data_IF_139387527650
#
_entry.id   IF_139387527650
#
_cell.length_a   1.000
_cell.length_b   1.000
_cell.length_c   1.000
_cell.angle_alpha   90.00
_cell.angle_beta   90.00
_cell.angle_gamma   90.00
#
_symmetry.space_group_name_H-M   'P 1'
#
loop_
_entity.id
_entity.type
_entity.pdbx_description
1 polymer ?
#
# COMPACT_ATOMS: atom_id res chain seq x y z
N UNK A 1 0.00 -16.88 -26.98
CA UNK A 1 -0.75 -17.53 -26.11
C UNK A 1 -0.03 -17.64 -24.67
N UNK A 2 -0.51 -16.59 -23.74
CA UNK A 2 0.13 -17.10 -22.38
C UNK A 2 -1.20 -16.70 -21.33
N UNK A 3 -1.70 -18.05 -20.98
CA UNK A 3 -2.86 -18.03 -20.26
C UNK A 3 -2.51 -17.24 -18.61
N UNK A 4 -3.53 -16.01 -18.95
CA UNK A 4 -3.81 -15.59 -17.68
C UNK A 4 -4.33 -15.94 -16.83
N UNK A 5 -3.59 -16.78 -15.46
CA UNK A 5 -4.92 -17.87 -14.42
C UNK A 5 -5.75 -16.60 -13.71
N UNK A 6 -6.80 -16.04 -14.08
CA UNK A 6 -7.60 -15.25 -13.55
C UNK A 6 -8.16 -16.04 -12.13
N UNK A 7 -7.54 -16.59 -11.26
CA UNK A 7 -7.84 -17.07 -10.09
C UNK A 7 -8.86 -16.11 -9.29
N UNK A 8 -10.44 -16.23 -9.93
CA UNK A 8 -11.22 -15.86 -9.00
C UNK A 8 -11.60 -17.09 -7.72
N UNK A 9 -10.89 -16.25 -6.45
CA UNK A 9 -11.01 -16.92 -5.08
C UNK A 9 -12.53 -16.78 -4.80
N UNK A 10 -13.83 -16.22 -5.68
CA UNK A 10 -14.90 -16.65 -4.93
C UNK A 10 -15.57 -17.84 -5.58
N UNK A 11 -14.93 -19.01 -6.12
CA UNK A 11 -15.99 -20.20 -6.86
C UNK A 11 -15.20 -21.65 -6.32
N UNK A 12 -14.34 -21.34 -5.62
CA UNK A 12 -14.06 -22.65 -4.67
C UNK A 12 -15.06 -23.69 -4.35
N UNK A 13 -15.65 -24.74 -4.83
CA UNK A 13 -17.08 -25.23 -4.13
C UNK A 13 -16.53 -25.61 -3.04
N UNK A 14 -17.62 -25.58 -1.98
CA UNK A 14 -16.77 -26.24 -0.92
C UNK A 14 -16.75 -28.10 -0.67
N UNK A 15 -16.51 -28.60 -1.37
CA UNK A 15 -16.12 -29.96 -1.86
C UNK A 15 -15.02 -30.08 -2.12
N UNK A 16 -14.28 -28.81 -2.97
CA UNK A 16 -12.70 -28.79 -3.03
C UNK A 16 -12.35 -28.55 -1.72
N UNK A 17 -12.78 -27.31 -0.92
CA UNK A 17 -11.97 -27.08 0.00
C UNK A 17 -12.46 -28.01 1.25
N UNK A 18 -13.51 -28.96 0.80
CA UNK A 18 -13.20 -30.49 2.02
C UNK A 18 -11.69 -30.95 1.98
N UNK A 19 -11.42 -30.84 0.25
CA UNK A 19 -10.27 -32.00 -0.36
C UNK A 19 -9.00 -31.22 0.37
N UNK A 20 -9.42 -30.12 -0.01
CA UNK A 20 -7.89 -29.13 0.91
C UNK A 20 -7.77 -28.90 2.19
N UNK A 21 -9.03 -29.38 2.75
CA UNK A 21 -8.84 -29.57 4.25
C UNK A 21 -8.91 -31.06 5.03
N UNK A 22 -8.73 -32.28 4.03
CA UNK A 22 -8.58 -33.04 4.77
C UNK A 22 -6.62 -33.08 4.58
N UNK A 23 -6.61 -31.72 4.08
CA UNK A 23 -4.71 -31.73 4.53
C UNK A 23 -4.62 -30.83 5.56
N UNK A 24 -5.71 -30.50 6.75
CA UNK A 24 -5.90 -29.58 7.48
C UNK A 24 -4.91 -29.63 8.60
N UNK A 25 -4.53 -30.64 9.19
CA UNK A 25 -2.92 -30.74 10.12
C UNK A 25 -1.84 -29.97 9.29
N UNK A 26 -1.78 -30.56 8.07
CA UNK A 26 -0.29 -30.36 7.28
C UNK A 26 -0.45 -28.57 7.11
N UNK A 27 -1.57 -27.76 6.38
CA UNK A 27 -1.59 -26.97 6.00
C UNK A 27 -1.09 -25.97 7.82
N UNK A 28 -1.95 -26.25 8.95
CA UNK A 28 -1.88 -25.92 10.37
C UNK A 28 -0.05 -25.64 10.26
N UNK A 29 0.37 -27.10 10.15
CA UNK A 29 1.87 -27.08 10.45
C UNK A 29 2.96 -26.69 9.72
N UNK A 30 2.75 -26.70 8.43
CA UNK A 30 3.76 -25.63 7.62
C UNK A 30 3.29 -24.22 7.54
N UNK A 31 2.20 -23.87 8.05
CA UNK A 31 2.17 -22.56 8.64
C UNK A 31 2.95 -22.46 10.00
N UNK A 32 3.05 -23.25 11.04
CA UNK A 32 4.29 -22.98 12.34
C UNK A 32 5.04 -23.61 11.88
N UNK A 33 5.68 -23.87 10.87
CA UNK A 33 7.07 -24.29 10.58
C UNK A 33 7.40 -23.04 9.72
N UNK A 34 6.38 -22.58 9.31
CA UNK A 34 7.16 -20.74 7.88
C UNK A 34 6.88 -19.66 9.30
N UNK A 35 5.82 -19.69 10.28
CA UNK A 35 6.66 -18.92 11.66
C UNK A 35 7.58 -19.32 12.37
N UNK A 36 8.17 -20.67 12.54
CA UNK A 36 9.25 -21.12 13.09
C UNK A 36 10.23 -20.39 12.38
N UNK A 37 10.65 -20.31 11.02
CA UNK A 37 11.57 -19.09 10.57
C UNK A 37 11.39 -17.86 10.66
N UNK A 38 10.30 -17.40 10.90
CA UNK A 38 10.40 -15.89 11.22
C UNK A 38 10.62 -15.45 12.45
N UNK A 39 11.08 -16.42 13.48
CA UNK A 39 11.30 -16.24 15.19
C UNK A 39 10.48 -16.20 15.56
N UNK A 40 9.46 -16.91 16.05
CA UNK A 40 8.05 -16.86 17.33
C UNK A 40 8.70 -16.26 18.45
N UNK A 41 9.45 -16.29 19.07
CA UNK A 41 9.45 -15.82 19.93
C UNK A 41 9.80 -13.91 19.69
N UNK A 42 10.48 -13.84 18.94
CA UNK A 42 10.64 -12.32 18.34
C UNK A 42 9.53 -11.55 17.65
N UNK A 43 8.64 -12.63 17.42
CA UNK A 43 7.60 -11.75 16.24
C UNK A 43 6.26 -11.51 17.98
N UNK A 44 6.52 -12.36 18.61
CA UNK A 44 5.28 -12.11 19.90
C UNK A 44 6.19 -11.04 21.21
N UNK A 45 7.58 -10.77 20.48
CA UNK A 45 7.94 -9.87 21.61
C UNK A 45 7.59 -8.57 20.78
N UNK A 46 7.57 -8.41 19.69
CA UNK A 46 7.31 -7.48 19.12
C UNK A 46 5.61 -7.06 18.99
N UNK A 47 4.77 -7.74 19.67
CA UNK A 47 3.49 -7.54 19.94
C UNK A 47 3.20 -6.71 21.26
N UNK A 48 4.60 -6.95 21.71
CA UNK A 48 4.30 -6.44 23.67
C UNK A 48 3.17 -7.48 24.36
N UNK A 49 3.11 -8.72 23.90
CA UNK A 49 1.77 -9.69 24.24
C UNK A 49 2.66 -10.87 25.29
N UNK A 50 2.66 -10.08 26.70
CA UNK A 50 2.82 -10.56 27.65
C UNK A 50 1.52 -11.33 27.66
N UNK A 51 1.75 -12.65 28.33
CA UNK A 51 0.26 -13.29 28.32
C UNK A 51 0.41 -14.09 29.42
N UNK A 52 -0.24 -13.93 30.78
CA UNK A 52 -0.05 -15.52 31.51
C UNK A 52 -1.22 -16.09 31.70
N UNK A 53 -2.50 -15.93 31.35
CA UNK A 53 -3.42 -17.02 31.55
C UNK A 53 -4.12 -16.57 29.87
N UNK A 54 -4.28 -18.51 29.59
CA UNK A 54 -5.37 -18.48 28.66
C UNK A 54 -4.64 -19.17 27.10
N UNK A 55 -5.54 -19.11 25.79
CA UNK A 55 -4.98 -19.53 24.93
C UNK A 55 -4.01 -18.05 24.72
N UNK A 56 -2.78 -19.28 23.99
CA UNK A 56 -1.62 -18.46 23.22
C UNK A 56 -1.60 -17.48 22.31
N UNK A 57 -0.88 -16.39 22.42
CA UNK A 57 -1.18 -15.65 21.52
C UNK A 57 -0.50 -16.00 20.09
N UNK A 58 0.75 -17.32 20.47
CA UNK A 58 1.03 -17.24 18.57
C UNK A 58 0.06 -18.24 17.95
N UNK A 59 -0.99 -18.76 18.60
CA UNK A 59 -2.23 -19.96 18.73
C UNK A 59 -2.89 -18.82 17.74
N UNK A 60 -3.44 -18.17 18.82
CA UNK A 60 -4.78 -16.86 18.59
C UNK A 60 -4.09 -16.28 17.26
N UNK A 61 -2.99 -15.44 16.77
CA UNK A 61 -2.05 -14.93 15.23
C UNK A 61 -2.30 -15.60 14.18
N UNK A 62 -1.62 -17.13 14.47
CA UNK A 62 -2.31 -18.42 13.84
C UNK A 62 -3.28 -18.59 13.05
N UNK A 63 -4.32 -18.74 14.08
CA UNK A 63 -5.31 -18.39 13.46
C UNK A 63 -6.29 -17.69 13.29
N UNK A 64 -5.85 -16.52 13.42
CA UNK A 64 -6.51 -15.73 12.69
C UNK A 64 -5.65 -15.44 10.96
N UNK A 65 -4.63 -16.05 10.82
CA UNK A 65 -3.90 -16.01 9.36
C UNK A 65 -4.50 -17.32 8.57
N UNK A 66 -4.88 -18.28 9.33
CA UNK A 66 -5.75 -19.70 8.80
C UNK A 66 -6.75 -18.80 8.29
N UNK A 67 -7.69 -17.88 9.50
CA UNK A 67 -9.24 -17.74 8.72
C UNK A 67 -9.26 -16.87 7.55
N UNK A 68 -7.97 -15.72 7.49
CA UNK A 68 -8.02 -14.69 6.45
C UNK A 68 -7.44 -15.41 4.87
N UNK A 69 -6.91 -16.70 5.15
CA UNK A 69 -6.41 -17.65 3.96
C UNK A 69 -7.60 -18.37 3.51
N UNK A 70 -8.92 -18.67 4.25
CA UNK A 70 -9.65 -19.59 4.39
C UNK A 70 -10.96 -18.77 3.60
N UNK A 71 -10.87 -17.35 4.07
CA UNK A 71 -11.44 -15.98 3.63
C UNK A 71 -12.66 -16.06 4.46
N UNK A 72 -12.78 -16.35 5.48
CA UNK A 72 -14.18 -16.39 6.47
C UNK A 72 -13.98 -15.53 7.60
N UNK A 73 -14.63 -14.86 8.19
CA UNK A 73 -15.13 -14.24 9.20
C UNK A 73 -14.23 -14.93 10.53
N UNK A 74 -14.08 -14.33 11.87
CA UNK A 74 -13.76 -14.55 12.80
C UNK A 74 -15.27 -15.18 13.50
N UNK A 75 -16.31 -14.17 13.03
CA UNK A 75 -17.51 -14.89 13.72
C UNK A 75 -18.12 -15.92 13.34
N UNK A 76 -17.79 -15.91 11.62
CA UNK A 76 -18.63 -17.13 11.16
C UNK A 76 -18.19 -18.59 11.61
N UNK A 77 -16.37 -18.41 11.73
CA UNK A 77 -15.81 -20.02 11.98
C UNK A 77 -16.40 -19.98 13.49
N UNK A 78 -16.05 -19.21 14.26
CA UNK A 78 -16.13 -19.36 15.65
C UNK A 78 -17.68 -19.99 15.91
N UNK A 79 -18.44 -19.33 14.96
CA UNK A 79 -19.90 -19.73 15.23
C UNK A 79 -20.73 -21.17 14.69
N UNK A 80 -19.55 -21.86 13.23
CA UNK A 80 -20.26 -22.63 12.95
C UNK A 80 -19.73 -23.24 12.73
N UNK A 81 -18.59 -23.48 13.87
CA UNK A 81 -17.23 -24.40 13.74
C UNK A 81 -16.70 -25.16 12.55
N UNK A 82 -16.26 -23.63 11.63
CA UNK A 82 -16.04 -24.04 10.25
C UNK A 82 -14.53 -24.52 10.15
N UNK A 83 -14.98 -26.10 9.56
CA UNK A 83 -13.32 -26.91 9.54
C UNK A 83 -12.46 -26.74 11.21
N UNK A 84 -13.07 -26.77 11.91
CA UNK A 84 -12.64 -26.61 13.40
C UNK A 84 -11.25 -26.10 13.39
N UNK A 85 -10.67 -24.69 12.16
CA UNK A 85 -9.95 -24.05 12.35
C UNK A 85 -9.38 -23.48 14.43
N UNK A 86 -10.63 -23.74 14.94
CA UNK A 86 -10.30 -22.91 16.42
C UNK A 86 -11.34 -23.67 17.45
N UNK A 87 -10.63 -24.10 18.18
CA UNK A 87 -11.69 -24.41 19.41
C UNK A 87 -11.99 -23.32 20.07
N UNK A 88 -11.77 -22.62 19.46
CA UNK A 88 -11.65 -20.83 21.11
C UNK A 88 -12.97 -19.91 20.35
N UNK A 89 -13.47 -19.71 21.42
CA UNK A 89 -14.93 -18.66 21.28
C UNK A 89 -14.17 -17.27 20.32
N UNK A 90 -14.80 -16.74 19.99
CA UNK A 90 -14.97 -15.49 19.31
C UNK A 90 -14.01 -14.48 19.95
N UNK A 91 -14.58 -13.84 20.92
CA UNK A 91 -14.02 -13.21 22.20
C UNK A 91 -12.51 -13.50 22.36
N UNK A 92 -11.85 -14.34 22.34
CA UNK A 92 -10.72 -14.45 22.58
C UNK A 92 -9.53 -13.62 21.92
N UNK A 93 -10.42 -13.83 20.05
CA UNK A 93 -9.58 -12.83 18.88
C UNK A 93 -9.61 -11.42 19.17
N UNK A 94 -11.38 -11.09 19.24
CA UNK A 94 -11.45 -9.81 19.19
C UNK A 94 -10.69 -8.83 20.51
N UNK A 95 -10.80 -9.72 21.56
CA UNK A 95 -9.86 -8.97 23.03
C UNK A 95 -8.46 -9.41 22.52
N UNK A 96 -7.77 -9.39 21.79
CA UNK A 96 -6.50 -9.61 21.36
C UNK A 96 -6.43 -8.85 20.22
N UNK A 97 -7.16 -8.42 19.48
CA UNK A 97 -7.04 -7.50 18.31
C UNK A 97 -6.94 -6.03 18.75
N UNK A 98 -8.53 -5.51 19.65
CA UNK A 98 -8.69 -4.52 20.24
C UNK A 98 -7.81 -4.22 21.18
N UNK A 99 -6.57 -4.59 21.90
CA UNK A 99 -5.50 -4.34 23.18
C UNK A 99 -4.83 -3.10 22.46
N UNK A 100 -4.87 -2.09 23.34
CA UNK A 100 -4.42 -0.59 23.07
C UNK A 100 -2.44 -1.32 22.93
N UNK A 101 -1.98 -2.12 23.41
CA UNK A 101 -0.71 -2.68 23.19
C UNK A 101 -0.37 -3.22 22.36
N UNK A 102 -0.93 -3.71 21.15
CA UNK A 102 -1.12 -3.91 20.08
C UNK A 102 -0.30 -3.22 19.19
N UNK A 103 1.31 -3.48 18.80
CA UNK A 103 1.67 -3.10 17.68
C UNK A 103 1.97 -3.58 16.62
N UNK A 104 0.29 -3.55 15.40
CA UNK A 104 0.83 -4.79 14.53
C UNK A 104 1.84 -3.23 13.41
N UNK A 105 1.96 -2.12 13.29
CA UNK A 105 3.04 -1.72 12.73
C UNK A 105 4.24 -2.35 12.60
N UNK A 106 4.84 -2.73 14.05
CA UNK A 106 6.25 -3.19 14.54
C UNK A 106 6.15 -4.31 14.09
N UNK A 107 4.81 -5.07 14.31
CA UNK A 107 5.00 -6.89 13.70
C UNK A 107 5.12 -6.41 11.78
N UNK A 108 4.31 -5.76 10.82
CA UNK A 108 4.64 -5.68 10.03
C UNK A 108 5.83 -5.02 9.41
N UNK A 109 6.91 -4.57 10.53
CA UNK A 109 8.45 -3.64 10.50
C UNK A 109 9.36 -4.90 10.19
N UNK A 110 8.81 -5.96 11.34
CA UNK A 110 9.64 -6.97 11.62
C UNK A 110 9.79 -8.23 10.79
N UNK A 111 8.14 -8.03 9.90
CA UNK A 111 7.92 -9.20 9.23
C UNK A 111 8.71 -9.09 7.89
N UNK A 112 8.57 -7.75 7.25
CA UNK A 112 8.81 -7.47 5.90
C UNK A 112 10.00 -7.85 5.40
N UNK A 113 10.91 -7.01 6.20
CA UNK A 113 12.84 -7.58 6.24
C UNK A 113 13.00 -8.91 6.36
N UNK A 114 12.30 -10.08 7.24
CA UNK A 114 12.82 -11.52 7.41
C UNK A 114 12.24 -12.10 6.23
N UNK A 115 11.17 -11.33 5.66
CA UNK A 115 10.36 -12.20 4.40
C UNK A 115 11.44 -11.96 3.01
N UNK A 116 11.71 -10.64 3.19
CA UNK A 116 12.60 -10.57 1.97
C UNK A 116 14.21 -11.60 1.88
N UNK A 117 14.47 -11.19 3.38
CA UNK A 117 16.06 -12.46 3.60
C UNK A 117 15.53 -13.43 3.33
N UNK A 118 14.41 -14.44 3.70
CA UNK A 118 13.93 -15.94 3.27
C UNK A 118 14.05 -15.81 1.66
N UNK A 119 13.07 -15.07 0.85
CA UNK A 119 12.96 -14.55 -0.64
C UNK A 119 14.39 -15.07 -1.01
N UNK A 120 15.65 -14.36 -0.56
CA UNK A 120 16.79 -13.89 -0.89
C UNK A 120 17.49 -15.28 -0.92
N UNK A 121 16.96 -15.85 0.15
CA UNK A 121 18.20 -17.35 0.76
C UNK A 121 17.56 -18.40 -0.34
N UNK A 122 16.06 -18.70 -0.51
CA UNK A 122 16.29 -19.43 -1.18
C UNK A 122 15.51 -19.10 -2.82
N UNK A 123 15.97 -18.23 -3.15
CA UNK A 123 15.83 -17.86 -4.73
C UNK A 123 17.09 -18.24 -5.45
N UNK A 124 16.97 -19.51 -6.75
CA UNK A 124 18.21 -19.69 -7.25
C UNK A 124 19.24 -19.22 -8.35
N UNK A 125 18.47 -17.39 -8.33
CA UNK A 125 18.76 -16.52 -9.19
C UNK A 125 19.58 -15.71 -8.65
N UNK A 126 20.84 -15.16 -9.03
CA UNK A 126 21.34 -14.11 -8.76
C UNK A 126 20.75 -12.53 -8.66
N UNK A 127 20.51 -12.03 -8.00
CA UNK A 127 19.66 -11.06 -7.54
C UNK A 127 19.78 -9.29 -7.85
N UNK A 128 21.55 -9.38 -8.89
CA UNK A 128 22.37 -8.58 -8.87
C UNK A 128 22.07 -7.60 -10.17
N UNK A 129 20.94 -7.20 -10.70
CA UNK A 129 20.34 -6.44 -11.07
C UNK A 129 17.88 -5.90 -11.30
N UNK A 130 18.18 -6.54 -9.88
CA UNK A 130 16.44 -6.39 -9.41
C UNK A 130 16.64 -4.42 -9.24
N UNK A 131 15.54 -4.07 -9.85
CA UNK A 131 14.90 -2.66 -9.71
C UNK A 131 14.29 -2.96 -8.41
N UNK A 132 14.66 -2.25 -7.50
CA UNK A 132 14.14 -2.29 -5.96
C UNK A 132 12.76 -0.66 -5.47
N UNK A 133 11.71 -1.10 -5.08
CA UNK A 133 10.95 0.32 -4.90
C UNK A 133 10.53 0.12 -4.01
N UNK A 134 10.24 1.13 -3.15
CA UNK A 134 9.21 1.25 -2.33
C UNK A 134 8.11 2.38 -3.05
N UNK A 135 6.76 1.52 -2.47
CA UNK A 135 5.64 2.24 -3.87
C UNK A 135 4.66 2.84 -2.29
N UNK A 136 4.30 3.60 -2.70
CA UNK A 136 3.14 4.54 -1.77
C UNK A 136 1.85 5.02 -2.69
N UNK A 137 0.66 4.67 -1.98
CA UNK A 137 -0.80 4.75 -2.66
C UNK A 137 -1.41 4.87 -1.39
N UNK A 138 -2.78 5.47 -1.77
CA UNK A 138 -4.01 5.52 -0.76
C UNK A 138 -4.82 5.22 -1.51
N UNK A 139 -5.82 4.13 -0.88
CA UNK A 139 -6.89 3.70 -1.12
C UNK A 139 -8.28 4.00 0.26
N UNK A 140 -9.64 3.75 -0.54
CA UNK A 140 -10.60 3.86 0.15
C UNK A 140 -10.90 2.93 0.88
N UNK A 141 -11.36 2.74 2.44
CA UNK A 141 -11.96 1.88 3.31
C UNK A 141 -13.25 2.13 3.72
N UNK A 142 -14.31 1.91 3.24
CA UNK A 142 -15.51 1.72 3.51
C UNK A 142 -16.33 0.99 4.27
N UNK A 143 -16.66 1.88 5.74
CA UNK A 143 -17.16 1.36 6.72
C UNK A 143 -18.75 1.28 6.77
N UNK A 144 -19.71 0.56 7.32
CA UNK A 144 -21.38 0.96 7.64
C UNK A 144 -21.30 1.18 9.03
N UNK A 145 -20.21 1.56 9.75
CA UNK A 145 -20.80 1.83 11.31
C UNK A 145 -20.11 3.26 11.75
N UNK A 146 -20.92 4.34 12.33
CA UNK A 146 -20.54 5.28 13.02
C UNK A 146 -20.01 5.33 13.89
N UNK A 147 -19.70 4.54 14.98
CA UNK A 147 -19.04 4.31 16.43
C UNK A 147 -17.88 3.59 16.34
N UNK A 148 -17.10 4.65 15.31
CA UNK A 148 -15.49 4.23 15.03
C UNK A 148 -14.86 5.04 15.33
N UNK A 149 -13.52 5.18 16.12
CA UNK A 149 -12.53 6.52 15.94
C UNK A 149 -12.32 7.15 14.57
N UNK A 150 -12.43 8.04 14.07
CA UNK A 150 -11.50 8.95 13.13
C UNK A 150 -12.15 8.41 12.16
N UNK A 151 -13.95 7.69 12.28
CA UNK A 151 -14.28 7.35 10.65
C UNK A 151 -14.92 8.96 10.77
N UNK A 152 -14.67 9.20 8.77
CA UNK A 152 -15.12 10.48 8.30
C UNK A 152 -15.82 9.66 6.82
N UNK A 153 -16.58 10.89 6.37
CA UNK A 153 -17.10 10.59 5.11
C UNK A 153 -15.91 11.36 4.17
N UNK A 154 -15.30 10.37 3.27
CA UNK A 154 -13.97 10.44 2.59
C UNK A 154 -14.23 10.54 0.81
N UNK A 155 -13.68 11.18 -0.39
CA UNK A 155 -14.33 10.94 -1.24
C UNK A 155 -13.55 9.50 -2.03
N UNK A 156 -14.35 9.02 -2.44
CA UNK A 156 -13.94 8.14 -3.39
C UNK A 156 -13.89 8.09 -4.67
N UNK A 157 -12.86 8.30 -5.31
CA UNK A 157 -12.81 8.78 -6.92
C UNK A 157 -13.12 7.51 -7.56
N UNK A 158 -13.21 6.13 -7.51
CA UNK A 158 -13.97 5.21 -8.14
C UNK A 158 -15.20 5.25 -8.58
N UNK A 159 -16.01 5.23 -7.05
CA UNK A 159 -17.21 5.69 -6.93
C UNK A 159 -18.34 7.09 -7.38
N UNK A 160 -16.82 7.65 -7.49
CA UNK A 160 -17.59 9.27 -7.94
C UNK A 160 -18.43 9.95 -6.75
N UNK A 161 -17.98 9.39 -5.33
CA UNK A 161 -18.92 10.06 -4.24
C UNK A 161 -18.16 10.05 -3.06
N UNK A 162 -19.19 10.62 -1.75
CA UNK A 162 -18.39 10.58 -0.79
C UNK A 162 -18.86 9.38 -0.08
N UNK A 163 -17.89 8.51 0.94
CA UNK A 163 -18.53 6.96 1.42
C UNK A 163 -18.21 7.52 2.95
N UNK A 164 -19.14 6.62 3.64
CA UNK A 164 -18.45 6.17 5.19
C UNK A 164 -17.32 5.98 5.20
N UNK A 165 -15.56 6.24 5.96
CA UNK A 165 -14.86 5.17 5.86
C UNK A 165 -13.84 6.27 6.16
N UNK A 166 -12.23 5.38 5.70
CA UNK A 166 -11.03 6.19 6.15
C UNK A 166 -10.18 6.11 4.39
N UNK A 167 -9.50 7.07 4.22
CA UNK A 167 -8.41 6.58 3.52
C UNK A 167 -7.30 5.83 4.04
N UNK A 168 -6.73 4.77 3.64
CA UNK A 168 -5.76 3.35 3.80
C UNK A 168 -4.66 4.23 2.75
N UNK A 169 -3.23 4.75 3.64
CA UNK A 169 -2.20 5.18 3.35
C UNK A 169 -1.41 3.91 3.57
N UNK A 170 -1.22 3.32 2.65
CA UNK A 170 0.07 1.85 2.35
C UNK A 170 1.38 2.38 1.72
N UNK A 171 2.35 2.07 2.69
CA UNK A 171 4.01 1.70 2.28
C UNK A 171 4.08 0.37 1.67
N UNK A 172 4.52 0.17 0.60
CA UNK A 172 4.92 -1.11 0.16
C UNK A 172 6.50 -1.28 -0.41
N UNK A 173 7.35 -2.50 -0.18
CA UNK A 173 8.66 -2.37 -1.16
C UNK A 173 8.60 -3.93 -2.02
N UNK A 174 8.90 -3.48 -3.08
CA UNK A 174 9.11 -4.07 -4.18
C UNK A 174 10.62 -4.45 -4.46
N UNK A 175 10.93 -5.67 -4.64
CA UNK A 175 12.02 -6.51 -4.73
C UNK A 175 12.63 -6.93 -6.44
N UNK A 176 11.92 -6.74 -6.70
CA UNK A 176 11.84 -6.65 -8.91
C UNK A 176 11.03 -7.85 -9.02
N UNK A 177 10.03 -8.67 -8.13
CA UNK A 177 9.53 -9.66 -8.44
C UNK A 177 8.13 -9.96 -7.07
N UNK A 178 8.85 -9.47 -6.34
CA UNK A 178 7.33 -9.72 -4.86
C UNK A 178 7.35 -8.31 -4.29
N UNK A 179 5.88 -7.88 -3.89
CA UNK A 179 5.43 -6.68 -3.53
C UNK A 179 5.12 -7.06 -1.91
N UNK A 180 5.63 -6.20 -0.72
CA UNK A 180 5.20 -6.61 0.37
C UNK A 180 5.12 -5.52 0.99
N UNK A 181 3.51 -5.17 1.85
CA UNK A 181 3.44 -4.37 2.53
C UNK A 181 4.23 -4.15 3.73
N UNK A 182 4.37 -3.12 4.40
CA UNK A 182 5.34 -3.00 5.46
C UNK A 182 4.72 -1.90 6.79
N UNK A 183 4.40 -1.04 5.90
CA UNK A 183 3.46 0.22 6.94
C UNK A 183 2.14 0.41 6.46
N UNK A 184 1.51 1.59 7.04
CA UNK A 184 0.19 1.55 6.62
C UNK A 184 -0.25 3.02 7.70
N UNK A 185 -1.37 3.51 7.39
CA UNK A 185 -1.90 4.39 8.51
C UNK A 185 -3.53 4.85 7.80
N UNK A 186 -4.20 5.22 8.93
CA UNK A 186 -5.70 5.47 8.27
C UNK A 186 -5.66 6.72 8.60
N UNK A 187 -6.48 7.35 8.08
CA UNK A 187 -6.38 9.21 7.62
C UNK A 187 -8.05 9.09 7.61
N UNK A 188 -8.67 10.17 8.49
CA UNK A 188 -9.69 10.93 8.04
C UNK A 188 -10.09 12.52 7.20
N UNK A 189 -10.72 12.47 6.60
CA UNK A 189 -10.71 14.06 5.65
C UNK A 189 -11.29 14.79 7.06
N UNK A 190 -10.67 16.09 7.15
CA UNK A 190 -10.84 16.90 8.10
C UNK A 190 -11.73 18.29 7.49
N UNK A 191 -12.36 19.17 7.93
CA UNK A 191 -13.23 19.94 7.02
C UNK A 191 -14.22 19.41 6.17
N UNK A 192 -15.12 20.47 6.40
CA UNK A 192 -16.60 19.97 5.54
C UNK A 192 -16.46 20.22 3.68
N UNK A 193 -16.41 19.68 2.87
CA UNK A 193 -16.10 20.04 1.71
C UNK A 193 -17.12 18.99 1.07
N UNK A 194 -18.54 19.83 0.08
CA UNK A 194 -19.66 18.82 -0.24
C UNK A 194 -20.37 18.07 1.15
N UNK A 195 -20.24 16.69 0.69
CA UNK A 195 -20.41 16.14 1.23
C UNK A 195 -19.29 14.88 2.35
N UNK A 196 -18.22 15.39 1.31
CA UNK A 196 -17.08 14.94 2.59
C UNK A 196 -16.91 15.31 3.64
N UNK A 197 -15.68 14.81 4.79
CA UNK A 197 -15.36 15.11 5.64
C UNK A 197 -16.04 15.93 6.88
N UNK A 198 -15.89 16.02 7.90
CA UNK A 198 -16.55 16.34 8.96
C UNK A 198 -16.98 18.12 9.52
N UNK A 199 -17.79 18.83 10.30
CA UNK A 199 -17.84 19.39 10.37
C UNK A 199 -17.31 20.02 11.58
N UNK A 200 -16.68 20.75 12.03
CA UNK A 200 -16.08 21.31 13.62
C UNK A 200 -17.07 20.34 14.45
N UNK A 201 -18.64 20.76 14.32
CA UNK A 201 -19.52 20.11 15.13
C UNK A 201 -19.64 18.78 15.66
N UNK A 202 -19.91 17.97 14.63
CA UNK A 202 -19.36 16.59 14.29
C UNK A 202 -18.31 16.15 14.66
N UNK A 203 -17.08 16.66 14.33
CA UNK A 203 -16.17 16.40 15.00
C UNK A 203 -16.14 16.38 16.80
N UNK A 204 -16.53 17.09 17.60
CA UNK A 204 -16.48 17.80 18.91
C UNK A 204 -17.61 15.90 19.05
N UNK A 205 -18.88 15.86 18.72
CA UNK A 205 -19.40 15.07 19.03
C UNK A 205 -19.24 13.39 18.29
N UNK A 206 -17.92 13.44 17.50
CA UNK A 206 -17.75 12.28 17.19
C UNK A 206 -17.14 10.76 18.96
N UNK A 207 -17.17 9.60 17.97
CA UNK A 207 -16.71 8.60 19.12
C UNK A 207 -14.93 8.64 18.88
N UNK A 208 -15.14 8.83 20.35
CA UNK A 208 -13.07 8.94 21.03
C UNK A 208 -13.21 8.07 22.15
N UNK A 209 -12.12 7.22 22.20
CA UNK A 209 -11.46 6.38 23.19
C UNK A 209 -10.08 7.38 23.93
N UNK A 210 -10.35 7.44 25.30
CA UNK A 210 -9.08 7.45 25.90
C UNK A 210 -8.14 6.57 26.14
N UNK A 211 -7.27 7.17 25.45
CA UNK A 211 -6.27 6.68 25.24
C UNK A 211 -4.81 6.74 25.88
N UNK A 212 -3.58 6.09 26.75
CA UNK A 212 -2.90 6.35 27.35
C UNK A 212 -1.37 6.39 26.26
N UNK A 213 -0.85 7.56 25.95
CA UNK A 213 -0.08 7.98 24.99
C UNK A 213 1.45 7.40 25.38
N UNK A 214 1.62 6.74 25.50
CA UNK A 214 2.47 5.44 25.60
C UNK A 214 2.18 4.11 24.77
N UNK A 215 0.97 4.39 24.30
CA UNK A 215 0.51 3.00 23.47
C UNK A 215 0.50 3.29 22.06
N UNK A 216 1.04 1.98 21.36
CA UNK A 216 1.34 2.16 19.83
C UNK A 216 -0.05 2.59 19.07
N UNK A 217 -1.17 2.60 19.84
CA UNK A 217 -2.49 2.86 19.03
C UNK A 217 -2.82 4.37 19.17
N UNK A 218 -2.39 4.83 20.06
CA UNK A 218 -2.52 6.30 20.34
C UNK A 218 -1.51 6.82 19.16
N UNK A 219 -0.34 6.37 19.06
CA UNK A 219 0.34 6.95 17.84
C UNK A 219 -0.44 6.82 16.54
N UNK A 220 -0.77 5.81 16.51
CA UNK A 220 -1.77 5.16 15.18
C UNK A 220 -2.85 6.37 14.82
N UNK A 221 -3.42 6.90 15.93
CA UNK A 221 -4.74 8.08 16.06
C UNK A 221 -4.18 9.11 15.92
N UNK A 222 -2.84 9.50 16.35
CA UNK A 222 -2.21 10.96 15.90
C UNK A 222 -2.04 10.83 14.72
N UNK A 223 -1.33 10.34 13.90
CA UNK A 223 -1.58 9.91 12.31
C UNK A 223 -2.90 10.20 11.32
N UNK A 224 -4.27 9.66 11.59
CA UNK A 224 -5.17 9.51 11.39
C UNK A 224 -5.52 10.97 11.21
N UNK A 225 -4.97 11.67 12.13
CA UNK A 225 -5.07 13.32 12.16
C UNK A 225 -4.26 13.89 11.29
N UNK A 226 -3.06 13.32 10.96
CA UNK A 226 -1.59 14.09 10.28
C UNK A 226 -2.39 14.03 8.66
N UNK A 227 -0.82 14.69 8.21
CA UNK A 227 -1.41 15.48 6.44
C UNK A 227 -0.76 14.05 6.28
N UNK A 228 -1.43 13.45 5.06
CA UNK A 228 -1.01 12.04 4.72
C UNK A 228 0.57 12.01 4.02
N UNK A 229 0.79 13.43 3.39
CA UNK A 229 2.49 13.45 2.69
C UNK A 229 3.38 13.39 4.19
N UNK A 230 2.94 13.41 5.19
CA UNK A 230 3.87 14.11 6.07
C UNK A 230 3.90 12.54 6.81
N UNK A 231 2.97 11.54 6.97
CA UNK A 231 2.74 9.89 7.04
C UNK A 231 3.89 9.47 6.37
N UNK A 232 3.65 9.73 5.16
CA UNK A 232 4.36 8.92 3.86
C UNK A 232 5.63 9.03 3.87
N UNK A 233 6.11 10.37 4.17
CA UNK A 233 7.15 10.31 4.59
C UNK A 233 8.03 9.50 6.00
N UNK A 234 7.69 9.97 7.03
CA UNK A 234 8.05 8.88 7.88
C UNK A 234 7.49 7.09 7.17
N UNK A 235 6.58 6.94 6.89
CA UNK A 235 6.40 5.64 6.46
C UNK A 235 7.94 5.30 5.79
N UNK A 236 8.64 6.08 4.87
CA UNK A 236 9.82 6.21 4.11
C UNK A 236 10.86 5.95 4.77
N UNK A 237 10.99 6.52 5.43
CA UNK A 237 12.18 6.82 7.00
C UNK A 237 12.53 5.22 7.29
N UNK A 238 11.02 4.57 7.81
CA UNK A 238 11.12 4.11 8.60
C UNK A 238 11.56 2.66 7.86
N UNK A 239 11.06 2.50 6.75
CA UNK A 239 11.06 1.44 5.79
C UNK A 239 12.28 1.35 5.57
N UNK A 240 13.37 2.20 5.30
CA UNK A 240 14.80 2.56 5.26
C UNK A 240 15.42 2.42 6.67
N UNK A 241 15.72 2.49 7.61
CA UNK A 241 15.67 2.21 8.97
C UNK A 241 15.52 0.90 9.54
N UNK A 242 14.67 0.00 9.01
CA UNK A 242 14.48 -1.70 9.08
C UNK A 242 14.83 -2.20 7.90
N UNK A 243 15.92 -1.68 6.84
CA UNK A 243 16.66 -2.25 6.01
C UNK A 243 16.26 -2.76 5.00
N UNK A 244 15.34 -1.77 3.97
CA UNK A 244 14.45 -2.67 3.38
C UNK A 244 15.21 -0.60 2.25
N UNK A 245 16.32 -1.54 1.56
CA UNK A 245 16.93 -0.38 0.92
C UNK A 245 16.04 -0.69 -0.74
N UNK A 246 15.63 0.39 -1.01
CA UNK A 246 14.85 0.56 -2.61
C UNK A 246 15.91 1.84 -3.28
N UNK A 247 16.00 1.43 -4.36
CA UNK A 247 16.69 2.68 -5.55
C UNK A 247 15.72 3.89 -5.99
N UNK A 248 14.09 3.23 -5.67
CA UNK A 248 13.15 4.15 -6.38
C UNK A 248 11.99 4.14 -5.41
N UNK A 249 11.36 5.18 -5.31
CA UNK A 249 10.14 5.60 -4.65
C UNK A 249 8.91 5.61 -6.20
N UNK A 250 7.92 5.07 -5.79
CA UNK A 250 6.87 5.28 -6.75
C UNK A 250 5.73 5.40 -5.83
N UNK A 251 5.27 6.71 -6.83
CA UNK A 251 3.95 7.36 -6.05
C UNK A 251 2.99 7.73 -7.34
N UNK A 252 1.67 8.17 -7.19
CA UNK A 252 1.00 8.35 -7.72
C UNK A 252 0.47 10.12 -8.17
N UNK A 253 0.03 11.06 -8.87
CA UNK A 253 -0.05 12.01 -9.00
C UNK A 253 0.30 13.03 -7.23
N UNK A 254 -0.98 12.24 -6.50
CA UNK A 254 -0.91 13.54 -5.82
C UNK A 254 0.53 13.04 -4.72
N UNK A 255 1.01 12.20 -4.29
CA UNK A 255 2.72 12.44 -3.63
C UNK A 255 3.48 13.31 -4.50
N UNK A 256 3.21 13.32 -5.65
CA UNK A 256 4.18 13.51 -6.19
C UNK A 256 4.72 15.24 -6.23
N UNK A 257 5.43 15.40 -5.55
CA UNK A 257 5.69 17.05 -5.35
C UNK A 257 7.00 17.51 -4.50
N UNK A 258 7.62 18.45 -4.56
CA UNK A 258 9.27 19.01 -4.00
C UNK A 258 9.63 17.98 -2.80
N UNK A 259 8.33 18.55 -1.66
CA UNK A 259 8.62 18.31 -0.50
C UNK A 259 8.93 16.69 -0.17
N UNK A 260 8.19 15.77 -0.89
CA UNK A 260 8.37 14.51 -0.98
C UNK A 260 9.51 14.14 -1.54
N UNK A 261 10.05 14.66 -2.70
CA UNK A 261 11.68 14.51 -3.59
C UNK A 261 12.52 15.14 -2.80
N UNK A 262 12.25 16.19 -2.03
CA UNK A 262 13.44 16.06 -1.19
C UNK A 262 13.66 15.35 0.15
N UNK A 263 12.64 14.96 0.39
CA UNK A 263 12.91 13.62 1.48
C UNK A 263 13.09 12.23 1.21
N UNK A 264 13.09 12.14 0.19
CA UNK A 264 13.93 10.99 -0.62
C UNK A 264 14.72 10.88 -1.24
N UNK A 265 15.58 12.13 -1.26
CA UNK A 265 17.04 12.21 -1.53
C UNK A 265 17.50 12.40 -0.61
N UNK A 266 17.05 12.72 0.96
CA UNK A 266 17.87 12.68 2.08
C UNK A 266 17.90 11.58 3.43
N UNK A 267 16.46 10.60 2.63
CA UNK A 267 16.68 9.00 2.86
C UNK A 267 17.61 8.84 2.28
N UNK A 268 17.79 8.26 1.05
CA UNK A 268 18.71 7.75 0.32
C UNK A 268 20.51 8.28 -0.10
N UNK A 269 20.51 9.46 0.93
CA UNK A 269 22.02 10.40 0.82
C UNK A 269 22.12 10.77 -0.97
N UNK A 270 20.96 10.32 -1.69
CA UNK A 270 20.92 11.30 -2.98
C UNK A 270 20.95 9.79 -4.10
N UNK A 271 21.19 8.84 -3.54
CA UNK A 271 20.87 7.44 -4.43
C UNK A 271 19.68 7.12 -4.35
N UNK A 272 18.86 7.57 -3.70
CA UNK A 272 16.96 6.89 -3.88
C UNK A 272 16.22 8.21 -5.17
N UNK A 273 15.60 7.73 -5.81
CA UNK A 273 15.06 8.35 -6.59
C UNK A 273 13.54 8.35 -6.68
N UNK A 274 12.64 9.56 -7.27
CA UNK A 274 11.43 9.30 -7.19
C UNK A 274 10.81 9.33 -8.40
N UNK A 275 10.46 8.27 -8.88
CA UNK A 275 9.27 8.15 -10.14
C UNK A 275 7.32 8.38 -9.51
N UNK A 276 7.04 9.35 -10.30
CA UNK A 276 5.89 10.07 -10.17
C UNK A 276 4.89 10.34 -11.08
N UNK A 277 3.88 10.30 -11.11
CA UNK A 277 2.95 11.10 -11.95
C UNK A 277 2.68 13.08 -11.92
N UNK A 278 3.54 13.01 -13.02
CA UNK A 278 3.08 14.90 -12.39
C UNK A 278 1.72 15.30 -12.69
N UNK A 279 1.17 15.85 -11.78
CA UNK A 279 -0.20 17.03 -11.41
C UNK A 279 -0.57 17.98 -12.78
N UNK A 280 -1.74 17.48 -13.12
CA UNK A 280 -2.21 18.11 -14.73
C UNK A 280 -2.84 19.89 -13.77
N UNK A 281 -2.14 20.28 -13.00
CA UNK A 281 -2.89 21.17 -11.91
C UNK A 281 -1.83 22.57 -12.48
N UNK A 282 -2.04 23.63 -11.47
CA UNK A 282 -1.01 24.71 -11.16
C UNK A 282 0.53 24.04 -10.73
N UNK A 283 0.76 22.86 -10.59
CA UNK A 283 2.53 23.09 -10.09
C UNK A 283 3.28 22.95 -11.75
N UNK A 284 4.07 24.20 -11.00
CA UNK A 284 5.06 24.85 -12.70
C UNK A 284 6.02 23.86 -12.93
N UNK A 285 6.87 23.78 -13.76
CA UNK A 285 8.16 23.27 -13.64
C UNK A 285 9.12 24.42 -14.74
N UNK A 286 10.26 24.25 -14.23
CA UNK A 286 11.18 25.42 -15.18
C UNK A 286 11.77 24.26 -15.79
N UNK A 287 11.51 24.60 -17.23
CA UNK A 287 12.43 23.94 -18.74
C UNK A 287 12.74 25.19 -19.42
N UNK A 288 13.68 24.43 -19.75
CA UNK A 288 14.32 25.81 -20.73
C UNK A 288 14.79 27.62 -20.24
N UNK A 289 14.67 27.65 -19.06
CA UNK A 289 14.63 29.03 -17.81
C UNK A 289 12.97 29.58 -17.95
N UNK A 290 11.71 28.73 -18.25
CA UNK A 290 10.32 28.85 -18.56
C UNK A 290 9.76 27.97 -17.55
N UNK A 291 9.00 28.91 -16.52
CA UNK A 291 8.01 28.49 -15.52
C UNK A 291 6.49 28.36 -16.61
N UNK A 292 6.74 26.59 -16.75
CA UNK A 292 5.45 26.26 -17.42
C UNK A 292 4.63 24.88 -16.88
N UNK A 293 3.10 25.26 -16.38
CA UNK A 293 2.14 23.82 -15.40
C UNK A 293 2.65 22.49 -16.63
N UNK A 294 2.02 21.29 -16.55
CA UNK A 294 2.34 20.04 -17.22
C UNK A 294 1.13 20.52 -18.82
N UNK A 295 -0.11 21.15 -18.70
CA UNK A 295 -0.54 21.21 -19.68
C UNK A 295 0.27 22.18 -20.46
N UNK A 296 0.65 23.46 -20.40
CA UNK A 296 1.48 24.21 -20.86
C UNK A 296 2.47 23.26 -21.71
N UNK A 297 3.58 22.72 -21.26
CA UNK A 297 4.30 22.11 -21.71
C UNK A 297 4.10 20.73 -22.54
N UNK A 298 2.99 20.26 -22.15
CA UNK A 298 2.60 19.33 -23.44
C UNK A 298 1.78 19.77 -24.18
N UNK A 299 1.72 21.30 -24.70
CA UNK A 299 0.94 22.10 -26.12
C UNK A 299 2.21 22.51 -26.09
N UNK A 300 3.43 22.68 -25.62
CA UNK A 300 4.35 23.62 -26.46
C UNK A 300 5.05 22.54 -27.24
N UNK A 301 5.13 21.34 -27.00
CA UNK A 301 5.95 19.93 -27.70
C UNK A 301 5.01 18.99 -28.37
N UNK A 302 3.47 19.20 -28.31
CA UNK A 302 3.19 18.35 -29.01
C UNK A 302 3.02 18.35 -30.23
N UNK A 303 3.46 19.26 -31.06
CA UNK A 303 4.13 19.31 -32.46
C UNK A 303 5.29 18.62 -32.66
N UNK A 304 6.24 18.23 -31.75
CA UNK A 304 7.55 17.59 -31.81
C UNK A 304 7.34 15.81 -32.02
N UNK A 305 7.80 15.61 -33.24
CA UNK A 305 7.56 13.87 -33.30
C UNK A 305 8.48 12.76 -32.03
N UNK A 306 8.88 13.28 -31.33
CA UNK A 306 9.31 12.75 -30.11
C UNK A 306 10.06 11.72 -30.40
N UNK A 307 10.60 10.74 -29.41
CA UNK A 307 11.11 9.40 -29.56
C UNK A 307 10.38 8.27 -29.51
N UNK A 308 10.31 7.20 -30.59
CA UNK A 308 9.48 5.88 -30.80
C UNK A 308 9.57 5.02 -29.15
N UNK A 309 8.63 4.32 -28.86
CA UNK A 309 9.09 3.17 -27.69
C UNK A 309 8.69 1.84 -28.29
N UNK A 310 8.84 1.09 -29.41
CA UNK A 310 8.40 0.22 -29.45
C UNK A 310 7.79 -1.07 -29.29
N UNK A 311 8.58 -1.21 -28.01
CA UNK A 311 7.73 -1.98 -26.78
C UNK A 311 6.63 -2.03 -25.82
N UNK A 312 6.68 -0.40 -25.95
CA UNK A 312 5.24 -0.19 -25.12
C UNK A 312 3.94 0.87 -26.50
N UNK A 313 4.64 0.67 -27.49
CA UNK A 313 3.47 1.34 -28.50
C UNK A 313 2.97 2.28 -28.09
N UNK A 314 4.29 3.43 -27.44
CA UNK A 314 3.96 4.77 -27.15
C UNK A 314 5.33 5.85 -27.87
N UNK A 315 4.84 7.29 -27.65
CA UNK A 315 6.06 7.78 -28.50
C UNK A 315 6.65 8.96 -26.81
N UNK A 316 7.50 9.34 -27.01
CA UNK A 316 7.85 10.03 -25.71
C UNK A 316 8.88 11.48 -25.87
N UNK A 317 8.59 12.08 -25.31
CA UNK A 317 9.74 13.39 -25.23
C UNK A 317 10.12 13.70 -24.07
N UNK A 318 11.41 13.75 -23.76
CA UNK A 318 12.43 13.39 -22.54
C UNK A 318 12.47 14.99 -23.10
N UNK A 319 12.15 16.02 -21.18
CA UNK A 319 12.49 17.15 -20.85
C UNK A 319 13.65 17.08 -19.98
N UNK A 320 14.23 17.98 -19.43
CA UNK A 320 14.97 18.25 -18.24
C UNK A 320 14.74 19.49 -17.65
N UNK A 321 14.24 19.61 -16.72
CA UNK A 321 14.34 20.87 -15.61
C UNK A 321 14.07 20.79 -14.10
N UNK A 322 13.18 21.61 -13.82
CA UNK A 322 13.40 22.05 -12.26
C UNK A 322 11.87 22.03 -11.98
N UNK A 323 12.07 21.21 -10.63
CA UNK A 323 10.34 21.63 -9.23
C UNK A 323 11.30 22.45 -8.55
N UNK A 324 10.49 23.19 -8.47
CA UNK A 324 11.73 24.48 -7.46
C UNK A 324 13.44 24.07 -7.55
N UNK A 325 13.55 23.47 -6.80
CA UNK A 325 15.00 23.90 -6.34
C UNK A 325 15.73 22.09 -7.16
N UNK A 326 15.13 21.30 -6.89
CA UNK A 326 14.95 19.93 -7.94
C UNK A 326 15.20 19.77 -9.19
N UNK A 327 16.22 19.35 -9.80
CA UNK A 327 16.38 18.73 -11.05
C UNK A 327 15.44 18.04 -11.03
N UNK A 328 14.82 17.79 -12.23
CA UNK A 328 13.82 16.53 -12.65
C UNK A 328 13.83 16.08 -14.42
N UNK A 329 13.47 14.92 -14.45
CA UNK A 329 13.76 14.62 -15.82
C UNK A 329 12.04 14.18 -16.33
N UNK A 330 11.63 15.01 -17.19
CA UNK A 330 10.09 14.94 -17.33
C UNK A 330 10.17 14.31 -18.47
N UNK A 331 8.31 13.38 -19.01
CA UNK A 331 8.39 12.56 -19.64
C UNK A 331 7.17 13.10 -20.35
N UNK A 332 7.18 13.22 -21.46
CA UNK A 332 5.49 13.30 -22.08
C UNK A 332 5.43 11.99 -23.02
N UNK A 333 4.52 11.44 -22.75
CA UNK A 333 3.95 9.94 -23.05
C UNK A 333 2.48 10.46 -23.74
N UNK A 334 3.14 10.03 -25.32
CA UNK A 334 2.13 9.63 -26.40
C UNK A 334 1.74 8.35 -26.93
N UNK A 335 0.10 7.80 -26.41
CA UNK A 335 0.39 6.31 -26.61
C UNK A 335 -0.49 6.42 -27.73
N UNK A 336 -0.83 7.26 -29.04
CA UNK A 336 -1.17 6.87 -30.16
C UNK A 336 -3.07 6.95 -30.09
N UNK A 337 -3.84 7.35 -30.86
CA UNK A 337 -5.38 7.05 -31.08
C UNK A 337 -5.67 5.54 -31.33
N UNK A 338 -4.98 4.56 -31.42
CA UNK A 338 -5.22 3.82 -32.46
C UNK A 338 -4.94 2.19 -31.22
N UNK A 339 -5.36 2.72 -29.98
CA UNK A 339 -5.52 1.47 -28.95
C UNK A 339 -7.06 1.62 -28.78
N UNK A 340 -7.23 0.23 -29.34
CA UNK A 340 -9.39 -0.12 -28.97
C UNK A 340 -8.95 -0.50 -27.97
N UNK A 341 -8.76 0.03 -26.74
CA UNK A 341 -9.42 -0.12 -25.44
C UNK A 341 -10.55 0.80 -25.09
N UNK A 342 -11.35 0.24 -25.15
CA UNK A 342 -12.50 0.77 -24.00
C UNK A 342 -11.84 2.23 -23.60
N UNK A 343 -12.75 3.32 -23.44
CA UNK A 343 -11.98 4.45 -22.87
C UNK A 343 -12.68 4.42 -21.59
N UNK A 344 -11.15 4.60 -20.12
CA UNK A 344 -11.83 5.68 -19.60
C UNK A 344 -11.16 6.86 -19.88
N UNK A 345 -11.87 8.04 -19.31
CA UNK A 345 -11.69 9.22 -19.95
C UNK A 345 -9.94 9.95 -19.40
N UNK A 346 -9.09 9.23 -19.82
CA UNK A 346 -7.26 9.53 -19.28
C UNK A 346 -7.31 10.39 -20.74
N UNK A 347 -6.54 11.99 -20.59
CA UNK A 347 -5.75 12.31 -21.98
C UNK A 347 -5.06 11.25 -22.22
N UNK A 348 -4.72 11.65 -23.36
CA UNK A 348 -3.67 11.27 -24.57
C UNK A 348 -2.52 11.12 -24.18
N UNK A 349 -2.00 12.15 -23.15
CA UNK A 349 -0.59 12.57 -22.20
C UNK A 349 -0.49 11.96 -20.96
N UNK A 350 0.32 11.43 -20.51
CA UNK A 350 0.61 10.89 -19.52
C UNK A 350 2.07 11.48 -19.33
N UNK A 351 1.96 12.80 -17.76
CA UNK A 351 3.35 13.20 -17.74
C UNK A 351 3.96 12.62 -16.77
N UNK A 352 4.91 11.51 -16.45
CA UNK A 352 6.12 11.27 -15.76
C UNK A 352 7.58 12.55 -15.27
N UNK A 353 7.55 12.70 -14.02
CA UNK A 353 8.53 13.08 -13.65
C UNK A 353 10.18 12.59 -12.80
N UNK A 354 10.48 11.87 -13.44
CA UNK A 354 11.83 11.42 -12.43
C UNK A 354 12.96 11.79 -13.10
N UNK A 355 14.30 11.67 -11.86
CA UNK A 355 15.46 10.98 -11.93
C UNK A 355 15.69 9.95 -12.65
N UNK A 356 15.94 9.65 -13.63
CA UNK A 356 16.22 8.01 -13.91
C UNK A 356 16.84 8.08 -14.68
N UNK A 357 17.67 6.68 -14.50
CA UNK A 357 18.56 6.23 -16.33
C UNK A 357 17.54 5.78 -16.86
N UNK A 358 17.93 5.85 -17.90
CA UNK A 358 17.29 4.73 -19.43
C UNK A 358 16.85 3.91 -19.23
N UNK A 359 17.19 3.21 -18.27
CA UNK A 359 16.66 1.64 -18.21
C UNK A 359 15.47 1.60 -17.42
N UNK A 360 15.18 2.26 -16.82
CA UNK A 360 14.25 2.33 -15.49
C UNK A 360 12.86 2.68 -16.22
N UNK A 361 12.46 3.66 -17.60
CA UNK A 361 11.40 3.95 -18.05
C UNK A 361 11.53 2.69 -18.91
N UNK A 362 11.45 2.11 -18.89
CA UNK A 362 10.93 0.77 -20.02
C UNK A 362 10.68 -0.26 -19.05
N UNK A 363 10.88 -0.39 -17.43
CA UNK A 363 10.30 -0.98 -16.99
C UNK A 363 8.97 -0.55 -16.04
N UNK A 364 8.91 0.12 -16.06
CA UNK A 364 7.82 1.01 -15.52
C UNK A 364 6.44 1.02 -16.28
N UNK A 365 6.58 1.28 -17.76
CA UNK A 365 5.58 1.09 -18.62
C UNK A 365 5.31 -0.32 -18.80
N UNK A 366 5.72 -1.52 -18.11
CA UNK A 366 5.23 -2.31 -18.71
C UNK A 366 4.60 -3.36 -17.88
N UNK A 367 4.00 -2.74 -16.31
CA UNK A 367 3.16 -3.73 -15.64
C UNK A 367 1.96 -2.27 -15.69
N UNK A 368 0.72 -2.90 -15.69
CA UNK A 368 -0.49 -2.31 -15.34
C UNK A 368 -0.38 -1.90 -13.44
N UNK A 369 0.39 -0.87 -13.03
CA UNK A 369 0.69 -0.61 -11.48
C UNK A 369 -0.50 -0.41 -10.88
N UNK A 370 -1.19 0.14 -11.43
CA UNK A 370 -2.07 0.85 -10.53
C UNK A 370 -3.20 -0.29 -10.42
N UNK A 371 -3.44 -1.63 -11.27
CA UNK A 371 -4.16 -2.41 -10.98
C UNK A 371 -3.51 -3.53 -9.96
N UNK A 372 -2.69 -3.98 -10.36
CA UNK A 372 -1.90 -4.80 -9.22
C UNK A 372 -1.71 -4.51 -7.73
N UNK A 373 -1.91 -3.26 -7.45
CA UNK A 373 -2.18 -2.48 -5.84
C UNK A 373 -3.32 -2.82 -5.43
N UNK A 374 -4.49 -2.90 -6.33
CA UNK A 374 -5.86 -3.06 -5.85
C UNK A 374 -6.36 -4.14 -5.42
N UNK A 375 -5.36 -5.49 -6.28
CA UNK A 375 -5.67 -7.23 -6.03
C UNK A 375 -5.05 -7.81 -4.83
N UNK A 376 -3.55 -7.30 -4.52
CA UNK A 376 -2.97 -8.10 -3.52
C UNK A 376 -2.92 -7.67 -2.43
N UNK A 377 -3.02 -6.06 -1.42
CA UNK A 377 -2.80 -5.61 -0.99
C UNK A 377 -4.04 -5.51 0.39
N UNK A 378 -5.60 -6.05 -0.53
CA UNK A 378 -6.62 -5.86 -0.06
C UNK A 378 -7.00 -6.43 1.14
N UNK A 379 -6.40 -8.10 0.72
CA UNK A 379 -6.61 -8.76 2.00
C UNK A 379 -6.21 -9.52 3.19
N UNK A 380 -5.03 -9.04 3.41
CA UNK A 380 -4.36 -9.78 4.41
C UNK A 380 -4.11 -8.68 5.88
N UNK A 381 -4.36 -7.71 5.22
CA UNK A 381 -3.53 -6.21 6.61
C UNK A 381 -5.28 -5.95 6.88
N UNK A 382 -5.82 -5.47 5.85
CA UNK A 382 -7.48 -4.87 6.42
C UNK A 382 -8.72 -5.64 7.74
N UNK A 383 -8.16 -7.16 7.62
CA UNK A 383 -9.30 -7.57 8.30
C UNK A 383 -8.29 -7.91 9.86
N UNK A 384 -7.10 -7.62 10.27
CA UNK A 384 -6.34 -7.67 11.26
C UNK A 384 -6.70 -6.55 11.95
N UNK A 385 -6.90 -5.03 11.05
CA UNK A 385 -6.81 -4.37 12.03
C UNK A 385 -8.17 -3.41 12.25
N UNK A 386 -9.41 -3.91 11.39
CA UNK A 386 -10.55 -3.29 11.22
C UNK A 386 -11.55 -3.73 11.76
N UNK A 387 -11.47 -4.09 12.92
CA UNK A 387 -12.57 -4.47 13.92
C UNK A 387 -12.40 -4.08 14.84
#
# INVERSE_FOLDING_TARGET
MTDIVNISIYSVKISELSKLLSVKTRMRDDLLHLFGKFGNGHLLSCLSLEKHDGVSASELILSLCLFRIVGESIHRICKHKIYELSNHGKNCFYRMIIRPQMDWRRLMNHFAPRYMCLLRKYSEAPQSNTTTCFIVDDTVLEKSGVRMEGISRVYDHVKGRCVLGYKLLLCAFFDGKTTIPFDFSLHQEKGKQGDCGLTKQQYRKAYHIKRNTGNPDYKCFQECKMSKMEVAMDMLRRGWKIGLHAKYVITDSWFTCEQLMTCVRSIGKGAMHIVGLAKMGKTKYTVSGRKKNAAELIATYECERGKNCRKYKCRYIQLNGHLGDIPVRIFLINYGRNSRMERPAIPPFKFACSLLPKEVITSFFSTNFCNFFINLSYYVIITLILR
#
